data_IF_376292603250
#
_entry.id   IF_376292603250
#
_cell.length_a   1.000
_cell.length_b   1.000
_cell.length_c   1.000
_cell.angle_alpha   90.00
_cell.angle_beta   90.00
_cell.angle_gamma   90.00
#
_symmetry.space_group_name_H-M   'P 1'
#
loop_
_entity.id
_entity.type
_entity.pdbx_description
1 polymer ?
#
# COMPACT_ATOMS: atom_id res chain seq x y z
N UNK A 1 -54.30 56.71 11.90
CA UNK A 1 -53.25 56.09 12.40
C UNK A 1 -52.43 55.22 11.95
N UNK A 2 -51.45 55.22 12.10
CA UNK A 2 -50.34 54.30 11.38
C UNK A 2 -50.10 53.14 12.05
N UNK A 3 -50.56 52.12 10.94
CA UNK A 3 -49.60 50.71 11.25
C UNK A 3 -48.09 50.84 10.76
N UNK A 4 -47.57 50.59 12.18
CA UNK A 4 -46.20 50.00 11.30
C UNK A 4 -45.41 48.43 10.67
N UNK A 5 -45.04 48.55 9.80
CA UNK A 5 -44.83 47.42 9.28
C UNK A 5 -43.30 46.58 10.00
N UNK A 6 -43.83 45.47 10.46
CA UNK A 6 -43.06 44.93 11.17
C UNK A 6 -42.17 44.73 9.93
N UNK A 7 -40.66 44.51 10.22
CA UNK A 7 -39.28 44.51 9.42
C UNK A 7 -38.87 42.75 9.03
N UNK A 8 -39.56 42.19 7.92
CA UNK A 8 -39.61 41.24 7.78
C UNK A 8 -38.15 40.82 7.51
N UNK A 9 -37.15 41.29 7.65
CA UNK A 9 -35.60 41.03 7.35
C UNK A 9 -34.94 40.48 8.84
N UNK A 10 -35.80 40.84 10.05
CA UNK A 10 -35.32 40.09 11.14
C UNK A 10 -35.90 38.80 11.70
N UNK A 11 -36.71 38.12 11.06
CA UNK A 11 -37.35 37.02 11.02
C UNK A 11 -36.47 35.95 9.68
N UNK A 12 -35.84 36.21 8.59
CA UNK A 12 -35.25 36.46 7.86
C UNK A 12 -33.76 35.71 8.12
N UNK A 13 -33.15 36.42 8.87
CA UNK A 13 -31.91 36.62 9.65
C UNK A 13 -31.60 35.29 10.72
N UNK A 14 -32.97 35.17 11.49
CA UNK A 14 -32.82 34.19 12.61
C UNK A 14 -33.25 32.90 11.59
N UNK A 15 -33.92 32.92 10.95
CA UNK A 15 -33.82 31.53 9.80
C UNK A 15 -32.76 31.04 9.49
N UNK A 16 -31.82 32.16 9.21
CA UNK A 16 -30.78 31.41 8.05
C UNK A 16 -29.25 31.47 9.32
N UNK A 17 -29.52 32.07 10.65
CA UNK A 17 -28.51 32.04 11.23
C UNK A 17 -28.65 31.10 12.53
N UNK A 18 -29.98 30.18 12.87
CA UNK A 18 -30.46 29.17 13.67
C UNK A 18 -29.86 27.83 13.27
N UNK A 19 -29.81 27.73 11.68
CA UNK A 19 -28.33 26.07 11.37
C UNK A 19 -27.44 26.81 11.69
N UNK A 20 -26.50 27.70 11.48
CA UNK A 20 -25.56 28.19 11.47
C UNK A 20 -25.02 28.35 13.07
N UNK A 21 -25.87 28.58 14.04
CA UNK A 21 -25.33 28.18 15.63
C UNK A 21 -25.96 27.25 16.05
N UNK A 22 -26.88 26.74 15.71
CA UNK A 22 -27.09 25.44 16.58
C UNK A 22 -26.62 24.08 15.82
N UNK A 23 -26.57 24.04 14.33
CA UNK A 23 -25.86 23.04 13.73
C UNK A 23 -24.92 22.36 14.41
N UNK A 24 -23.89 22.83 14.36
CA UNK A 24 -22.39 22.40 15.09
C UNK A 24 -22.79 21.69 16.67
N UNK A 25 -23.63 22.06 17.52
CA UNK A 25 -24.16 21.54 18.66
C UNK A 25 -25.56 20.42 18.62
N UNK A 26 -26.26 20.54 17.42
CA UNK A 26 -26.79 19.54 17.41
C UNK A 26 -26.49 17.90 16.41
N UNK A 27 -25.15 18.20 16.01
CA UNK A 27 -23.94 17.80 15.55
C UNK A 27 -23.28 16.75 16.01
N UNK A 28 -22.74 17.32 17.54
CA UNK A 28 -21.97 17.20 18.64
C UNK A 28 -22.86 16.27 19.32
N UNK A 29 -24.32 15.88 19.71
CA UNK A 29 -24.94 14.85 20.21
C UNK A 29 -25.66 13.94 19.47
N UNK A 30 -25.55 13.80 17.90
CA UNK A 30 -25.78 12.79 17.67
C UNK A 30 -25.08 11.71 16.86
N UNK A 31 -23.68 12.45 16.89
CA UNK A 31 -22.42 11.79 16.52
C UNK A 31 -22.14 10.73 17.94
N UNK A 32 -22.73 8.79 17.37
CA UNK A 32 -22.02 8.13 19.23
C UNK A 32 -20.57 8.55 18.71
N UNK A 33 -20.02 8.73 20.02
CA UNK A 33 -18.89 8.83 20.49
C UNK A 33 -17.76 7.28 20.07
N UNK A 34 -17.74 7.55 18.62
CA UNK A 34 -16.71 6.18 18.29
C UNK A 34 -15.68 6.23 18.39
N UNK A 35 -14.65 5.53 19.51
CA UNK A 35 -13.39 5.80 19.61
C UNK A 35 -13.06 4.93 18.57
N UNK A 36 -11.98 5.61 17.75
CA UNK A 36 -11.76 4.82 16.85
C UNK A 36 -10.57 4.35 16.76
N UNK A 37 -10.44 2.53 16.23
CA UNK A 37 -9.46 1.59 17.22
C UNK A 37 -8.41 1.56 15.89
N UNK A 38 -8.55 2.42 15.20
CA UNK A 38 -7.30 2.99 13.98
C UNK A 38 -6.33 3.42 14.22
N UNK A 39 -6.11 3.72 15.40
CA UNK A 39 -5.14 4.76 16.28
C UNK A 39 -4.11 3.72 16.25
N UNK A 40 -2.90 4.04 15.81
CA UNK A 40 -2.15 2.96 16.46
C UNK A 40 -0.51 3.79 16.92
N UNK A 41 0.65 3.00 17.58
CA UNK A 41 0.97 3.47 18.60
C UNK A 41 1.69 3.43 19.91
N UNK A 42 2.82 4.24 19.97
CA UNK A 42 3.12 4.18 21.68
C UNK A 42 2.70 5.69 22.16
N UNK A 43 2.53 5.75 23.67
CA UNK A 43 2.31 6.59 24.68
C UNK A 43 3.19 5.93 25.81
N UNK A 44 3.94 6.79 26.39
CA UNK A 44 4.75 6.97 27.54
C UNK A 44 3.96 7.44 28.17
N UNK A 45 3.82 6.94 30.13
CA UNK A 45 2.98 7.33 31.37
C UNK A 45 2.78 8.79 31.27
N UNK A 46 1.78 9.95 31.41
CA UNK A 46 1.72 10.89 31.51
C UNK A 46 1.08 11.67 30.14
N UNK A 47 1.56 11.16 28.73
CA UNK A 47 0.92 11.50 27.49
C UNK A 47 -0.57 11.46 27.42
N UNK A 48 -0.98 10.65 28.09
CA UNK A 48 -2.38 10.11 27.18
C UNK A 48 -3.38 10.53 26.55
N UNK A 49 -3.48 11.96 26.98
CA UNK A 49 -4.16 13.05 26.59
C UNK A 49 -3.63 13.11 25.04
N UNK A 50 -2.29 12.64 24.88
CA UNK A 50 -1.99 13.24 23.38
C UNK A 50 -3.13 12.04 22.72
N UNK A 51 -3.42 10.76 22.93
CA UNK A 51 -3.47 9.77 22.54
C UNK A 51 -5.19 10.09 22.53
N UNK A 52 -6.05 10.27 23.43
CA UNK A 52 -7.24 10.72 23.49
C UNK A 52 -7.46 11.80 22.16
N UNK A 53 -6.91 13.06 22.49
CA UNK A 53 -7.29 13.66 21.73
C UNK A 53 -7.21 13.73 20.01
N UNK A 54 -5.84 12.46 19.71
CA UNK A 54 -5.58 11.84 18.22
C UNK A 54 -6.71 11.63 17.80
N UNK A 55 -7.24 10.52 18.63
CA UNK A 55 -8.16 9.89 18.34
C UNK A 55 -9.41 10.12 18.28
N UNK A 56 -9.92 11.40 18.92
CA UNK A 56 -10.70 12.07 18.57
C UNK A 56 -11.15 13.03 17.57
N UNK A 57 -9.84 13.60 17.00
CA UNK A 57 -9.75 13.57 15.60
C UNK A 57 -10.18 12.88 15.12
N UNK A 58 -10.04 11.44 14.16
CA UNK A 58 -9.80 10.70 13.64
C UNK A 58 -11.55 10.46 13.80
N UNK A 59 -12.43 9.90 15.08
CA UNK A 59 -13.48 10.43 15.43
C UNK A 59 -14.18 11.17 15.10
N UNK A 60 -14.31 12.55 14.85
CA UNK A 60 -14.75 13.54 14.79
C UNK A 60 -14.66 13.74 12.47
N UNK A 61 -13.75 13.08 12.27
CA UNK A 61 -12.97 12.98 10.99
C UNK A 61 -12.32 13.67 10.66
N UNK A 62 -12.19 14.55 10.97
CA UNK A 62 -10.73 15.48 10.97
C UNK A 62 -9.50 15.04 10.04
N UNK A 63 -9.08 13.77 10.60
CA UNK A 63 -8.05 13.41 10.29
C UNK A 63 -8.09 12.27 8.70
N UNK A 64 -9.30 12.49 8.10
CA UNK A 64 -10.03 11.65 7.12
C UNK A 64 -9.21 10.91 6.08
N UNK A 65 -7.77 11.14 6.00
CA UNK A 65 -7.16 11.09 4.69
C UNK A 65 -5.69 9.86 5.73
N UNK A 66 -5.72 9.88 6.99
CA UNK A 66 -4.57 9.64 8.37
C UNK A 66 -3.71 10.65 8.55
N UNK A 67 -3.22 10.36 9.44
CA UNK A 67 -2.36 11.71 10.16
C UNK A 67 -1.38 10.80 11.32
N UNK A 68 -0.24 11.45 11.50
CA UNK A 68 0.35 10.90 12.71
C UNK A 68 1.28 12.23 13.93
N UNK A 69 1.62 12.13 14.92
CA UNK A 69 2.38 12.43 15.79
C UNK A 69 3.28 12.19 16.56
N UNK A 70 4.65 12.53 16.37
CA UNK A 70 5.75 12.21 17.79
C UNK A 70 5.95 13.51 18.09
N UNK A 71 6.52 12.97 19.56
CA UNK A 71 6.59 13.65 20.45
C UNK A 71 8.13 13.32 21.13
N UNK A 72 8.79 14.47 21.02
CA UNK A 72 10.35 14.12 21.77
C UNK A 72 10.30 15.07 23.04
N UNK A 73 10.27 14.67 24.35
CA UNK A 73 10.49 15.18 25.76
C UNK A 73 12.18 15.03 26.19
N UNK A 74 12.83 16.05 25.89
CA UNK A 74 14.53 16.23 26.42
C UNK A 74 15.04 15.13 25.55
N UNK A 75 14.81 14.81 24.34
CA UNK A 75 15.84 13.85 23.62
C UNK A 75 15.39 12.66 23.61
N UNK A 76 14.33 12.45 24.17
CA UNK A 76 13.37 11.00 24.34
C UNK A 76 12.20 10.84 23.69
N UNK A 77 11.57 10.11 22.99
CA UNK A 77 10.17 10.10 22.32
C UNK A 77 9.29 9.85 23.36
N UNK A 78 8.18 10.54 23.65
CA UNK A 78 7.52 9.74 24.58
C UNK A 78 5.93 9.63 23.91
N UNK A 79 5.89 9.78 22.90
CA UNK A 79 4.79 9.59 21.73
C UNK A 79 5.15 9.53 20.28
N UNK A 80 4.58 8.23 20.23
CA UNK A 80 4.94 8.00 18.82
C UNK A 80 3.49 7.08 18.10
N UNK A 81 2.06 8.26 17.23
CA UNK A 81 1.02 7.48 17.06
C UNK A 81 0.83 7.89 15.60
N UNK A 82 -0.06 7.54 15.34
CA UNK A 82 -0.49 7.25 13.94
C UNK A 82 -1.52 6.54 13.95
N UNK A 83 -2.85 7.37 12.65
CA UNK A 83 -3.69 6.78 12.33
C UNK A 83 -4.31 6.05 10.44
N UNK A 84 -4.62 5.46 10.20
CA UNK A 84 -5.08 4.59 9.05
C UNK A 84 -3.91 4.70 8.02
N UNK A 85 -3.63 3.52 7.34
CA UNK A 85 -2.72 2.63 6.56
C UNK A 85 -2.23 1.96 7.60
N UNK A 86 -2.00 0.39 7.65
CA UNK A 86 -1.07 -0.36 8.41
C UNK A 86 -0.44 -0.78 7.18
N UNK A 87 0.61 0.18 6.74
CA UNK A 87 2.11 0.14 5.93
C UNK A 87 3.00 0.23 6.46
N UNK A 88 3.78 -0.59 7.25
CA UNK A 88 5.10 -0.70 7.93
C UNK A 88 6.10 -0.88 7.16
N UNK A 89 7.40 -0.40 7.53
CA UNK A 89 8.81 -0.67 6.93
C UNK A 89 9.87 -1.09 7.99
N UNK A 90 9.78 -1.89 8.25
CA UNK A 90 10.58 -2.33 9.48
C UNK A 90 9.41 -2.59 10.64
N UNK A 91 9.01 -3.65 10.96
CA UNK A 91 8.23 -3.64 11.80
C UNK A 91 8.59 -3.89 13.04
N UNK A 92 8.36 -2.97 14.12
CA UNK A 92 9.18 -3.14 15.65
C UNK A 92 8.62 -4.78 15.77
N UNK A 93 9.93 -5.58 16.48
CA UNK A 93 10.37 -6.69 16.88
C UNK A 93 9.39 -7.04 18.12
N UNK A 94 8.34 -6.20 19.24
CA UNK A 94 7.18 -6.85 19.90
C UNK A 94 6.45 -6.88 19.21
N UNK A 95 5.94 -6.26 18.09
CA UNK A 95 4.91 -6.31 17.25
C UNK A 95 4.75 -8.24 15.84
N UNK A 96 6.25 -8.22 15.75
CA UNK A 96 6.32 -9.00 14.85
C UNK A 96 5.19 -10.04 15.05
N UNK A 97 5.02 -10.63 15.89
CA UNK A 97 4.10 -12.01 16.66
C UNK A 97 2.93 -11.49 15.75
N UNK A 98 2.59 -10.20 15.35
CA UNK A 98 0.91 -9.71 14.85
C UNK A 98 0.88 -10.18 13.30
N UNK A 99 1.93 -9.97 12.80
CA UNK A 99 2.52 -9.88 11.50
C UNK A 99 2.47 -11.50 10.79
N UNK A 100 1.48 -11.78 9.79
CA UNK A 100 1.61 -13.18 9.06
C UNK A 100 3.19 -13.88 9.04
N UNK A 101 3.19 -15.02 9.07
CA UNK A 101 4.09 -15.76 8.74
C UNK A 101 4.69 -16.12 7.43
N UNK A 102 5.28 -15.89 6.37
CA UNK A 102 5.57 -16.41 5.30
C UNK A 102 6.42 -17.76 5.09
N UNK A 103 5.67 -18.52 3.63
CA UNK A 103 5.90 -19.89 3.53
C UNK A 103 6.33 -20.25 2.17
N UNK A 104 7.67 -20.39 1.93
CA UNK A 104 7.65 -21.42 0.43
C UNK A 104 6.54 -21.66 -0.15
N UNK A 105 6.62 -21.85 -1.41
CA UNK A 105 5.70 -22.94 -1.97
C UNK A 105 6.80 -24.85 -2.19
N UNK A 106 6.01 -25.54 -1.63
CA UNK A 106 5.96 -27.01 -1.73
C UNK A 106 6.50 -27.03 -3.22
N UNK A 107 7.63 -28.70 -3.30
CA UNK A 107 7.95 -29.14 -4.46
C UNK A 107 6.47 -29.24 -5.34
N UNK A 108 5.27 -30.05 -4.93
CA UNK A 108 3.98 -30.32 -5.52
C UNK A 108 3.78 -28.83 -6.16
N UNK A 109 3.82 -27.76 -5.33
CA UNK A 109 3.23 -26.90 -5.84
C UNK A 109 4.37 -25.88 -7.05
N UNK A 110 5.23 -25.95 -7.14
CA UNK A 110 6.42 -25.91 -8.08
C UNK A 110 5.99 -26.74 -9.28
N UNK A 111 5.85 -28.13 -9.14
CA UNK A 111 5.41 -28.82 -10.33
C UNK A 111 4.43 -28.37 -10.92
N UNK A 112 3.49 -28.03 -9.84
CA UNK A 112 1.77 -27.68 -10.66
C UNK A 112 2.27 -26.01 -11.20
N UNK A 113 2.59 -25.36 -10.82
CA UNK A 113 2.70 -24.27 -11.23
C UNK A 113 3.83 -23.83 -12.58
N UNK A 114 4.42 -24.79 -12.75
CA UNK A 114 5.46 -25.30 -13.68
C UNK A 114 4.79 -25.55 -14.89
N UNK A 115 3.85 -26.58 -15.04
CA UNK A 115 2.97 -27.38 -15.75
C UNK A 115 2.18 -25.89 -16.22
N UNK A 116 1.57 -25.43 -15.22
CA UNK A 116 0.64 -24.39 -15.60
C UNK A 116 0.95 -23.21 -16.49
N UNK A 117 2.34 -22.78 -16.54
CA UNK A 117 3.16 -21.96 -16.90
C UNK A 117 3.94 -22.42 -17.68
N UNK A 118 4.46 -23.11 -18.65
CA UNK A 118 5.86 -23.46 -18.80
C UNK A 118 6.83 -22.32 -19.27
N UNK A 119 5.95 -20.75 -19.27
CA UNK A 119 7.27 -19.58 -19.51
C UNK A 119 8.00 -19.64 -18.08
N UNK A 120 7.67 -19.93 -16.74
CA UNK A 120 8.45 -19.79 -15.63
C UNK A 120 9.61 -20.87 -15.41
N UNK A 121 9.51 -22.03 -16.28
CA UNK A 121 10.38 -22.91 -16.92
C UNK A 121 11.82 -22.21 -17.42
N UNK A 122 11.26 -21.62 -18.83
CA UNK A 122 12.27 -20.89 -19.58
C UNK A 122 12.71 -19.68 -18.38
N UNK A 123 11.58 -18.77 -18.02
CA UNK A 123 12.50 -18.34 -17.30
C UNK A 123 13.74 -18.40 -15.55
N UNK A 124 13.21 -19.37 -15.17
CA UNK A 124 14.04 -19.93 -14.20
C UNK A 124 15.29 -20.77 -15.23
N UNK A 125 15.25 -21.51 -15.95
CA UNK A 125 16.15 -21.54 -17.09
C UNK A 125 17.30 -20.91 -17.42
N UNK A 126 16.30 -19.68 -17.96
CA UNK A 126 17.77 -18.62 -18.35
C UNK A 126 18.46 -18.28 -16.94
N UNK A 127 17.26 -17.72 -16.28
CA UNK A 127 18.44 -17.09 -14.62
C UNK A 127 19.59 -18.01 -13.97
N UNK A 128 19.24 -19.18 -14.24
CA UNK A 128 20.11 -20.21 -13.21
C UNK A 128 21.50 -20.75 -14.95
N UNK A 129 21.38 -20.90 -16.04
CA UNK A 129 22.06 -20.69 -17.18
C UNK A 129 22.92 -20.00 -17.23
N UNK A 130 23.01 -18.97 -16.04
CA UNK A 130 23.75 -17.62 -16.45
C UNK A 130 25.66 -18.15 -16.59
N UNK A 131 26.62 -17.53 -17.50
CA UNK A 131 27.92 -18.01 -16.89
C UNK A 131 28.08 -16.72 -16.19
N UNK A 132 28.13 -15.73 -15.92
CA UNK A 132 28.04 -14.45 -14.88
C UNK A 132 27.98 -14.95 -13.63
N UNK A 133 28.72 -13.49 -12.70
CA UNK A 133 28.80 -14.07 -11.26
C UNK A 133 27.77 -13.26 -10.48
N UNK A 134 27.11 -12.36 -10.85
CA UNK A 134 26.30 -11.08 -10.61
C UNK A 134 25.36 -11.87 -9.34
N UNK A 135 24.11 -12.91 -10.00
CA UNK A 135 23.11 -13.57 -8.88
C UNK A 135 23.89 -14.34 -7.97
N UNK A 136 25.53 -15.05 -8.34
CA UNK A 136 26.49 -15.61 -7.05
C UNK A 136 26.53 -14.78 -5.84
N UNK A 137 27.30 -13.23 -6.86
CA UNK A 137 27.92 -12.50 -5.55
C UNK A 137 26.60 -12.01 -4.75
N UNK A 138 25.39 -11.60 -5.47
CA UNK A 138 24.50 -11.29 -5.15
C UNK A 138 23.96 -12.21 -3.77
N UNK A 139 24.12 -13.56 -3.80
CA UNK A 139 23.39 -14.79 -2.86
C UNK A 139 24.35 -14.50 -1.63
N UNK A 140 25.29 -14.52 -1.91
CA UNK A 140 26.93 -14.69 -1.07
C UNK A 140 27.30 -13.70 -0.21
N UNK A 141 26.60 -12.70 -0.80
CA UNK A 141 26.66 -11.37 0.01
C UNK A 141 25.32 -11.22 0.91
N UNK A 142 24.19 -11.89 0.99
CA UNK A 142 22.89 -11.58 1.46
C UNK A 142 22.25 -12.95 2.49
N UNK A 143 23.82 -13.68 2.80
CA UNK A 143 23.59 -15.14 3.75
C UNK A 143 22.57 -14.75 4.78
N UNK A 144 22.27 -13.78 5.32
CA UNK A 144 21.78 -13.08 6.38
C UNK A 144 20.09 -12.55 6.14
N UNK A 145 19.79 -13.14 5.01
CA UNK A 145 18.63 -12.77 3.99
C UNK A 145 18.18 -13.87 3.23
N UNK A 146 18.47 -15.48 3.88
CA UNK A 146 17.86 -16.45 2.97
C UNK A 146 16.60 -16.59 2.85
N UNK A 147 15.73 -16.50 1.83
CA UNK A 147 14.64 -17.01 1.57
C UNK A 147 14.57 -18.86 0.59
N UNK A 148 14.50 -19.82 1.23
CA UNK A 148 14.56 -20.88 0.59
C UNK A 148 13.42 -21.63 1.41
N UNK A 149 13.19 -23.21 0.92
CA UNK A 149 12.49 -23.91 1.64
C UNK A 149 12.58 -24.44 3.43
N UNK A 150 13.66 -24.05 4.01
CA UNK A 150 13.78 -24.17 5.23
C UNK A 150 14.10 -22.99 6.09
N UNK A 151 14.64 -21.68 5.25
CA UNK A 151 15.06 -20.72 5.89
C UNK A 151 14.10 -19.34 4.89
N UNK A 152 12.97 -19.31 6.22
CA UNK A 152 12.48 -17.72 5.73
C UNK A 152 12.81 -16.65 6.42
N UNK A 153 14.23 -15.49 6.24
CA UNK A 153 14.77 -14.67 6.91
C UNK A 153 13.68 -13.53 7.27
N UNK A 154 12.68 -13.14 6.34
CA UNK A 154 11.90 -12.46 6.83
C UNK A 154 10.60 -12.69 7.75
N UNK A 155 10.97 -13.68 7.95
CA UNK A 155 10.02 -14.53 9.19
C UNK A 155 10.60 -14.21 10.82
N UNK A 156 11.65 -13.62 11.03
CA UNK A 156 12.56 -13.26 11.90
C UNK A 156 12.19 -11.62 12.37
N UNK A 157 11.77 -11.81 13.76
CA UNK A 157 11.74 -10.70 14.38
C UNK A 157 12.79 -10.02 14.43
N UNK A 158 14.22 -10.38 14.42
CA UNK A 158 15.30 -9.14 13.99
C UNK A 158 15.71 -8.49 12.52
N UNK A 159 15.13 -9.52 11.89
CA UNK A 159 15.31 -9.10 10.74
C UNK A 159 14.19 -8.26 10.08
N UNK A 160 12.51 -8.71 10.35
CA UNK A 160 11.42 -7.59 9.99
C UNK A 160 11.31 -6.56 10.64
N UNK A 161 12.01 -6.28 11.73
CA UNK A 161 12.29 -5.12 12.60
C UNK A 161 13.15 -3.90 11.98
N UNK A 162 14.24 -4.54 10.46
CA UNK A 162 15.10 -3.42 9.70
C UNK A 162 14.93 -2.90 9.41
N UNK A 163 14.79 -1.60 8.97
CA UNK A 163 13.78 -0.55 8.08
C UNK A 163 14.12 -1.02 6.44
N UNK A 164 14.05 -1.56 5.50
CA UNK A 164 14.80 -2.08 4.55
C UNK A 164 13.74 -1.84 3.69
N UNK A 165 13.73 -1.07 3.03
CA UNK A 165 12.25 -0.43 1.98
C UNK A 165 12.35 -1.52 0.55
N UNK A 166 13.52 -1.78 0.69
CA UNK A 166 13.39 -3.35 -0.51
C UNK A 166 12.66 -4.58 -0.41
N UNK A 167 12.82 -4.52 0.81
CA UNK A 167 12.20 -6.28 1.29
C UNK A 167 11.37 -6.70 2.93
N UNK A 168 11.42 -5.37 3.52
CA UNK A 168 10.77 -5.10 5.03
C UNK A 168 9.19 -4.71 4.86
N UNK A 169 9.07 -4.66 3.46
CA UNK A 169 7.50 -3.55 4.08
C UNK A 169 6.72 -4.45 4.37
N UNK A 170 5.87 -4.78 5.24
CA UNK A 170 4.14 -5.33 5.73
C UNK A 170 3.26 -4.36 5.42
N UNK A 171 2.43 -5.01 4.85
CA UNK A 171 0.86 -4.34 4.80
C UNK A 171 0.01 -5.43 4.60
N UNK A 172 -1.45 -5.12 4.57
CA UNK A 172 -2.45 -5.73 4.45
C UNK A 172 -2.75 -5.27 2.24
N UNK A 173 -3.22 -6.18 2.22
CA UNK A 173 -3.95 -5.95 0.62
C UNK A 173 -4.91 -4.57 0.53
N UNK A 174 -5.67 -4.01 1.89
CA UNK A 174 -6.63 -3.24 1.49
C UNK A 174 -5.72 -1.93 1.75
N UNK A 175 -5.21 -1.72 2.59
CA UNK A 175 -4.40 -0.67 2.61
C UNK A 175 -2.97 -0.27 1.86
N UNK A 176 -2.49 -1.31 1.05
CA UNK A 176 -1.76 -1.37 0.25
C UNK A 176 -1.93 -0.68 -0.98
N UNK A 177 -3.41 -1.01 -1.19
CA UNK A 177 -4.13 -0.58 -2.50
C UNK A 177 -4.46 0.54 -2.11
N UNK A 178 -5.46 1.33 -0.73
CA UNK A 178 -5.33 2.30 -0.51
C UNK A 178 -4.36 3.72 -0.69
N UNK A 179 -2.65 3.43 -0.33
CA UNK A 179 -2.14 3.87 -0.10
C UNK A 179 -1.35 3.97 -1.49
N UNK A 180 -1.87 3.44 -2.85
CA UNK A 180 -1.69 3.86 -4.17
C UNK A 180 -3.06 4.34 -4.80
N UNK A 181 -4.07 4.02 -3.72
CA UNK A 181 -5.35 4.97 -4.46
C UNK A 181 -4.88 6.55 -3.92
N UNK A 182 -4.44 6.77 -2.96
CA UNK A 182 -4.32 8.23 -2.65
C UNK A 182 -3.41 8.71 -3.33
N UNK A 183 -2.40 7.73 -4.15
CA UNK A 183 -1.29 8.65 -4.94
C UNK A 183 -1.99 8.87 -6.17
N UNK A 184 -3.04 8.04 -6.34
CA UNK A 184 -3.56 8.10 -7.89
C UNK A 184 -4.74 9.60 -8.28
N UNK A 185 -5.12 9.62 -6.74
CA UNK A 185 -6.18 10.74 -6.53
C UNK A 185 -5.74 12.44 -6.52
N UNK A 186 -4.20 12.29 -6.19
CA UNK A 186 -3.56 13.39 -6.17
C UNK A 186 -2.99 13.79 -4.59
N UNK A 187 -3.64 13.54 -3.46
CA UNK A 187 -3.82 13.65 -2.21
C UNK A 187 -2.06 13.31 -1.57
N UNK A 188 -1.70 12.20 -2.08
CA UNK A 188 -0.27 11.90 -1.75
C UNK A 188 0.91 12.71 -2.78
N UNK A 189 0.64 12.37 -4.08
CA UNK A 189 1.84 12.93 -4.76
C UNK A 189 0.81 14.21 -5.81
N UNK A 190 1.65 14.87 -6.14
CA UNK A 190 0.90 16.34 -7.42
C UNK A 190 0.41 15.33 -8.99
N UNK A 191 -0.41 15.81 -9.41
CA UNK A 191 -0.54 15.10 -11.01
C UNK A 191 0.69 15.12 -11.63
N UNK A 192 1.58 16.35 -11.28
CA UNK A 192 2.31 16.74 -12.14
C UNK A 192 3.55 14.90 -11.64
N UNK A 193 3.56 15.42 -10.48
CA UNK A 193 4.57 13.61 -10.62
C UNK A 193 3.80 12.94 -11.09
N UNK A 194 2.27 12.16 -10.87
CA UNK A 194 1.42 11.45 -11.39
C UNK A 194 2.03 10.95 -12.62
N UNK A 195 1.59 11.98 -13.80
CA UNK A 195 2.15 12.17 -14.87
C UNK A 195 3.93 11.48 -15.46
N UNK A 196 4.18 12.10 -14.50
CA UNK A 196 5.92 12.03 -14.98
C UNK A 196 6.27 9.93 -14.66
N UNK A 197 5.59 9.91 -13.43
CA UNK A 197 5.84 8.30 -12.89
C UNK A 197 4.67 7.00 -13.82
N UNK A 198 3.76 7.69 -14.47
CA UNK A 198 2.84 7.36 -15.37
C UNK A 198 3.48 6.73 -16.63
N UNK A 199 4.52 7.25 -16.89
CA UNK A 199 5.50 6.24 -18.00
C UNK A 199 6.61 6.13 -17.74
N UNK A 200 6.65 4.55 -18.50
CA UNK A 200 8.51 3.66 -17.80
C UNK A 200 9.33 4.90 -18.30
N UNK A 201 10.83 4.70 -17.98
CA UNK A 201 12.10 5.46 -18.31
C UNK A 201 12.68 4.38 -19.59
N UNK A 202 12.22 3.21 -19.31
CA UNK A 202 13.10 1.89 -20.37
C UNK A 202 11.73 1.32 -20.77
N UNK A 203 11.15 1.59 -21.87
CA UNK A 203 10.12 1.13 -23.08
C UNK A 203 10.70 0.14 -23.87
N UNK A 204 11.65 0.08 -24.29
CA UNK A 204 12.44 -0.81 -25.29
C UNK A 204 12.93 -1.72 -24.71
N UNK A 205 12.88 -2.94 -25.93
CA UNK A 205 13.16 -4.21 -25.69
C UNK A 205 14.69 -4.38 -25.27
N UNK A 206 14.74 -5.21 -24.10
CA UNK A 206 16.09 -5.14 -23.23
C UNK A 206 16.13 -6.45 -22.65
N UNK A 207 17.43 -7.05 -22.38
CA UNK A 207 17.47 -7.96 -21.34
C UNK A 207 18.08 -7.60 -19.89
N UNK A 208 16.87 -7.12 -18.82
CA UNK A 208 17.43 -6.72 -17.41
C UNK A 208 18.67 -7.54 -17.09
N UNK A 209 19.52 -6.96 -16.18
CA UNK A 209 21.02 -7.53 -16.35
C UNK A 209 21.09 -8.72 -15.29
N UNK A 210 19.99 -8.57 -14.15
CA UNK A 210 20.08 -9.64 -13.18
C UNK A 210 18.86 -10.44 -13.28
N UNK A 211 17.85 -10.62 -14.01
CA UNK A 211 16.62 -11.33 -14.35
C UNK A 211 16.45 -12.21 -15.28
N UNK A 212 17.38 -11.49 -16.57
CA UNK A 212 17.81 -11.66 -17.81
C UNK A 212 16.22 -11.75 -18.36
N UNK A 213 15.50 -11.09 -18.47
CA UNK A 213 14.27 -11.01 -18.55
C UNK A 213 13.22 -9.50 -18.79
N UNK A 214 12.81 -9.75 -20.30
CA UNK A 214 12.56 -8.19 -20.66
C UNK A 214 11.49 -7.56 -19.48
N UNK A 215 11.77 -6.57 -18.87
CA UNK A 215 11.05 -5.67 -17.90
C UNK A 215 11.22 -4.47 -18.26
N UNK A 216 9.98 -3.76 -18.04
CA UNK A 216 10.08 -2.14 -18.62
C UNK A 216 9.82 -1.94 -17.12
N UNK A 217 10.83 -0.30 -16.61
CA UNK A 217 11.23 -0.02 -15.79
C UNK A 217 11.39 1.74 -15.83
N UNK A 218 11.17 2.41 -14.22
CA UNK A 218 11.20 3.58 -14.41
C UNK A 218 10.56 4.06 -12.95
N UNK A 219 11.01 5.22 -12.46
CA UNK A 219 10.77 6.12 -10.87
C UNK A 219 10.66 4.86 -9.97
N UNK A 220 11.32 3.73 -10.31
CA UNK A 220 11.16 2.85 -8.50
C UNK A 220 10.24 1.67 -8.91
N UNK A 221 9.12 1.70 -10.21
CA UNK A 221 8.39 0.89 -10.48
C UNK A 221 8.85 -0.09 -11.66
N UNK A 222 7.50 -0.52 -11.90
CA UNK A 222 8.06 -1.74 -13.08
C UNK A 222 6.50 -1.10 -13.73
N UNK A 223 6.68 -1.78 -15.06
CA UNK A 223 4.93 -1.37 -16.19
C UNK A 223 4.51 -1.91 -17.07
N UNK A 224 3.38 -1.86 -17.26
CA UNK A 224 3.04 -3.60 -18.28
C UNK A 224 2.18 -2.19 -18.86
N UNK A 225 1.69 -3.03 -20.52
CA UNK A 225 0.56 -2.06 -20.98
C UNK A 225 -0.98 -2.23 -20.12
N UNK A 226 -1.59 -1.11 -20.54
CA UNK A 226 -2.74 -1.30 -19.96
C UNK A 226 -3.13 -2.08 -20.58
N UNK A 227 -4.37 -2.96 -20.23
CA UNK A 227 -5.64 -3.58 -21.15
C UNK A 227 -6.30 -3.48 -21.72
N UNK A 228 -6.95 -2.06 -21.24
CA UNK A 228 -8.34 -1.53 -21.76
C UNK A 228 -8.03 -0.02 -22.19
N UNK A 229 -6.78 0.36 -22.14
CA UNK A 229 -6.50 2.23 -22.50
C UNK A 229 -4.96 1.94 -23.49
N UNK A 230 -5.61 1.74 -24.78
CA UNK A 230 -4.26 1.62 -26.19
C UNK A 230 -3.11 2.32 -25.85
N UNK A 231 -1.94 2.61 -25.86
CA UNK A 231 -0.69 3.36 -25.50
C UNK A 231 -0.50 3.96 -24.26
N UNK A 232 -1.49 3.60 -23.27
CA UNK A 232 -1.06 3.74 -21.66
C UNK A 232 -0.94 2.78 -20.95
N UNK A 233 0.32 2.92 -19.86
CA UNK A 233 0.95 2.00 -18.82
C UNK A 233 -0.20 2.20 -17.73
N UNK A 234 0.08 0.85 -16.94
CA UNK A 234 0.22 0.53 -15.45
C UNK A 234 1.55 0.81 -14.70
N UNK A 235 1.51 0.90 -13.43
CA UNK A 235 2.56 0.78 -13.22
C UNK A 235 2.68 0.07 -11.89
N UNK A 236 3.39 -0.48 -10.90
CA UNK A 236 3.15 -0.83 -9.75
C UNK A 236 4.72 -1.68 -9.35
N UNK A 237 4.99 -2.72 -8.30
CA UNK A 237 6.01 -3.51 -8.39
C UNK A 237 5.30 -4.54 -7.92
N UNK A 238 5.80 -6.31 -8.57
CA UNK A 238 6.05 -7.50 -8.02
C UNK A 238 6.91 -7.34 -7.10
N UNK A 239 5.89 -8.32 -5.86
CA UNK A 239 6.58 -9.22 -4.80
C UNK A 239 7.17 -10.44 -4.73
N UNK A 240 8.75 -11.25 -4.26
CA UNK A 240 8.68 -12.49 -3.77
C UNK A 240 7.07 -12.97 -3.81
N UNK A 241 7.02 -14.12 -4.84
CA UNK A 241 5.81 -15.03 -4.24
C UNK A 241 4.37 -14.91 -5.18
N UNK A 242 4.85 -13.82 -6.15
CA UNK A 242 3.29 -13.90 -6.41
C UNK A 242 3.01 -12.22 -6.25
N UNK A 243 3.80 -11.96 -5.33
CA UNK A 243 2.68 -10.49 -4.32
C UNK A 243 2.82 -9.50 -5.75
N UNK A 244 2.02 -8.49 -5.24
CA UNK A 244 1.90 -7.94 -6.33
C UNK A 244 0.85 -6.34 -5.88
N UNK A 245 1.22 -4.87 -6.03
CA UNK A 245 0.87 -3.85 -6.26
C UNK A 245 1.02 -2.94 -7.63
N UNK A 246 -0.48 -2.89 -7.88
CA UNK A 246 -0.94 -1.94 -9.27
C UNK A 246 -1.81 -1.01 -8.86
N UNK A 247 -1.30 0.16 -9.85
CA UNK A 247 -1.90 1.44 -9.79
C UNK A 247 -2.14 1.35 -11.67
N UNK A 248 -3.28 2.66 -11.71
CA UNK A 248 -3.54 2.27 -13.46
C UNK A 248 -4.18 3.72 -13.38
N UNK A 249 -4.01 4.88 -13.35
CA UNK A 249 -3.88 6.24 -13.59
C UNK A 249 -5.18 6.43 -14.74
N UNK A 250 -5.16 5.76 -16.14
CA UNK A 250 -6.37 5.79 -16.79
C UNK A 250 -7.73 5.15 -16.23
N UNK A 251 -7.71 4.66 -15.58
CA UNK A 251 -8.41 4.12 -15.26
C UNK A 251 -9.25 4.22 -13.61
N UNK A 252 -7.87 5.34 -12.71
CA UNK A 252 -8.04 5.66 -11.53
C UNK A 252 -8.45 4.15 -10.54
N UNK A 253 -7.57 3.33 -11.10
CA UNK A 253 -7.53 1.79 -10.21
C UNK A 253 -6.34 1.27 -9.90
N UNK A 254 -6.86 0.70 -8.71
CA UNK A 254 -5.78 -0.35 -7.86
C UNK A 254 -5.77 -1.33 -7.86
N UNK A 255 -4.86 -2.27 -7.14
CA UNK A 255 -4.81 -3.57 -7.53
C UNK A 255 -3.50 -3.89 -6.43
N UNK A 256 -4.01 -4.70 -5.24
CA UNK A 256 -3.26 -5.12 -4.21
C UNK A 256 -3.29 -6.56 -4.17
N UNK A 257 -2.22 -7.68 -4.50
CA UNK A 257 -2.73 -9.09 -3.79
C UNK A 257 -1.40 -9.20 -3.05
N UNK A 258 -1.20 -9.68 -1.93
CA UNK A 258 -0.55 -10.22 -0.63
C UNK A 258 -0.71 -11.43 0.11
N UNK A 259 0.38 -12.15 0.11
CA UNK A 259 -0.24 -13.60 0.11
C UNK A 259 0.58 -14.18 1.40
N UNK A 260 0.80 -15.05 2.56
CA UNK A 260 1.81 -15.62 3.41
C UNK A 260 2.12 -16.83 2.75
N UNK A 261 1.22 -18.01 2.03
CA UNK A 261 1.59 -18.65 1.23
C UNK A 261 2.17 -18.64 -0.23
N UNK A 262 3.59 -18.39 -0.34
CA UNK A 262 4.35 -17.47 -1.55
C UNK A 262 4.07 -18.40 -2.83
N UNK A 263 3.98 -18.30 -4.06
CA UNK A 263 3.62 -19.06 -5.07
C UNK A 263 5.21 -18.62 -5.98
N UNK A 264 5.36 -19.83 -7.04
CA UNK A 264 6.42 -19.71 -8.24
C UNK A 264 6.69 -19.01 -8.57
N UNK A 265 6.25 -18.25 -9.29
CA UNK A 265 5.64 -17.20 -10.27
C UNK A 265 5.99 -15.82 -9.69
N UNK A 266 6.23 -14.51 -10.30
CA UNK A 266 6.20 -13.28 -10.20
C UNK A 266 5.49 -12.73 -11.36
N UNK A 267 4.61 -11.78 -11.28
CA UNK A 267 4.36 -10.60 -12.16
C UNK A 267 3.26 -11.47 -13.47
N UNK A 268 3.53 -11.26 -14.53
CA UNK A 268 2.82 -12.19 -15.77
C UNK A 268 3.45 -13.25 -15.52
N UNK A 269 4.22 -14.29 -14.88
CA UNK A 269 4.40 -15.44 -15.00
C UNK A 269 3.86 -16.12 -13.82
N UNK A 270 2.52 -15.19 -12.97
CA UNK A 270 1.97 -15.83 -11.94
C UNK A 270 0.56 -16.38 -12.17
N UNK A 271 -0.07 -17.12 -12.17
CA UNK A 271 -1.24 -17.45 -12.76
C UNK A 271 -2.38 -16.93 -11.61
N UNK A 272 -1.85 -16.70 -10.17
CA UNK A 272 -3.25 -16.27 -8.93
C UNK A 272 -3.26 -14.97 -9.24
N UNK A 273 -1.90 -13.89 -9.55
CA UNK A 273 -2.47 -12.50 -9.89
C UNK A 273 -2.85 -12.15 -11.07
N UNK A 274 -2.58 -13.16 -12.19
CA UNK A 274 -3.12 -12.84 -13.25
C UNK A 274 -4.23 -13.04 -13.50
N UNK A 275 -5.20 -14.20 -13.08
CA UNK A 275 -6.28 -14.18 -13.18
C UNK A 275 -7.25 -13.50 -12.47
N UNK A 276 -6.28 -12.46 -10.69
CA UNK A 276 -7.62 -11.33 -10.64
C UNK A 276 -7.55 -10.30 -11.51
N UNK A 277 -6.16 -9.84 -12.21
CA UNK A 277 -6.38 -8.88 -13.05
C UNK A 277 -6.76 -8.83 -14.08
N UNK A 278 -7.21 -10.36 -14.66
CA UNK A 278 -7.79 -10.23 -15.85
C UNK A 278 -9.31 -9.81 -15.46
N UNK A 279 -9.92 -10.53 -14.66
CA UNK A 279 -11.21 -10.43 -13.89
C UNK A 279 -11.64 -8.87 -13.58
N UNK A 280 -10.62 -7.96 -12.88
CA UNK A 280 -10.92 -6.50 -12.55
C UNK A 280 -10.83 -5.67 -14.11
N UNK A 281 -10.00 -6.28 -14.73
CA UNK A 281 -10.03 -5.30 -15.97
C UNK A 281 -11.35 -5.90 -17.14
N UNK A 282 -11.46 -7.16 -17.12
CA UNK A 282 -12.86 -7.84 -17.65
C UNK A 282 -14.50 -6.94 -17.09
N UNK A 283 -14.48 -6.99 -15.86
CA UNK A 283 -15.59 -5.82 -15.35
C UNK A 283 -15.38 -4.91 -15.56
N UNK A 284 -14.84 -4.07 -16.09
CA UNK A 284 -14.23 -2.66 -16.50
C UNK A 284 -14.50 -2.23 -17.98
N UNK A 285 -14.61 -3.76 -18.75
CA UNK A 285 -14.97 -3.46 -19.96
C UNK A 285 -16.76 -3.52 -20.14
N UNK A 286 -17.16 -3.83 -19.07
CA UNK A 286 -18.65 -3.99 -19.44
C UNK A 286 -19.36 -3.08 -18.28
N UNK A 287 -18.38 -2.35 -18.10
CA UNK A 287 -19.05 -1.20 -17.45
C UNK A 287 -18.88 0.03 -17.46
#
# INVERSE_FOLDING_TARGET
MLLRKVDDTIGFIHFLLTPIVLGPFIACWISPHIYDDTVHGFVEPGYEEVLEAFRRNFGEGLEREGAAVAVYHRGRPVVDLWGDLSVDIGVDRREAHRVARVTTPSLWEFLRDCIKNPKLIGMLGIMYARFDEIVWRMRENTKWLLINYDTMAVNDPDILSLSMPAVTGVANAADLSRLFSLALDGTLIRNSTLERISTPTLDDWHLERVALWPIRKGHGFFYERNPIAPGKFVFGHPGYGCQFVLADPSNQLTIAYVANGLKTGTAEVCTTYMRLQRAVYDALRDS
#
